data_IF_162977494085
#
_entry.id   IF_162977494085
#
_cell.length_a   1.000
_cell.length_b   1.000
_cell.length_c   1.000
_cell.angle_alpha   90.00
_cell.angle_beta   90.00
_cell.angle_gamma   90.00
#
_symmetry.space_group_name_H-M   'P 1'
#
loop_
_entity.id
_entity.type
_entity.pdbx_description
1 polymer ?
#
# COMPACT_ATOMS: atom_id res chain seq x y z
N UNK A 1 -2.13 0.44 -11.76
CA UNK A 1 -1.43 2.12 -11.58
C UNK A 1 -0.78 2.13 -10.96
N UNK A 2 -0.47 1.63 -9.41
CA UNK A 2 0.98 2.67 -8.54
C UNK A 2 1.72 1.87 -9.18
N UNK A 3 2.04 0.80 -9.87
CA UNK A 3 3.43 0.85 -10.74
C UNK A 3 4.41 1.82 -11.58
N UNK A 4 3.20 2.46 -12.33
CA UNK A 4 3.48 3.71 -13.05
C UNK A 4 3.55 4.72 -12.46
N UNK A 5 2.80 4.83 -11.05
CA UNK A 5 2.97 6.29 -10.30
C UNK A 5 4.25 6.12 -10.09
N UNK A 6 5.21 5.23 -10.20
CA UNK A 6 6.75 4.69 -9.19
C UNK A 6 7.31 4.44 -10.22
N UNK A 7 7.17 4.27 -11.65
CA UNK A 7 7.79 4.44 -12.94
C UNK A 7 8.62 3.21 -13.20
N UNK A 8 7.80 2.24 -12.21
CA UNK A 8 8.04 0.68 -12.42
C UNK A 8 7.90 -0.34 -13.75
N UNK A 9 8.96 -0.93 -14.87
CA UNK A 9 8.60 -1.54 -15.59
C UNK A 9 8.37 -2.87 -15.25
N UNK A 10 9.76 -3.72 -14.50
CA UNK A 10 9.62 -5.13 -14.30
C UNK A 10 10.25 -4.99 -12.65
N UNK A 11 10.64 -4.46 -12.47
CA UNK A 11 10.47 -4.43 -10.02
C UNK A 11 9.84 -4.55 -9.92
N UNK A 12 9.81 -5.26 -8.42
CA UNK A 12 8.63 -5.60 -7.84
C UNK A 12 7.94 -4.42 -6.58
N UNK A 13 6.65 -4.00 -6.66
CA UNK A 13 6.72 -2.79 -6.40
C UNK A 13 6.81 -2.38 -4.73
N UNK A 14 6.85 -4.33 -3.84
CA UNK A 14 7.14 -3.72 -2.64
C UNK A 14 8.98 -3.27 -2.17
N UNK A 15 9.77 -3.26 -3.17
CA UNK A 15 10.60 -3.37 -2.50
C UNK A 15 11.38 -1.67 -3.26
N UNK A 16 9.81 -0.46 -3.63
CA UNK A 16 10.01 0.79 -4.04
C UNK A 16 9.06 1.26 -2.98
N UNK A 17 8.27 0.39 -2.13
CA UNK A 17 7.18 1.37 -1.57
C UNK A 17 7.78 1.78 0.03
N UNK A 18 7.73 3.13 0.83
CA UNK A 18 7.44 3.46 1.83
C UNK A 18 7.14 2.80 2.94
N UNK A 19 7.85 2.94 4.19
CA UNK A 19 7.39 1.82 5.54
C UNK A 19 5.52 2.11 5.76
N UNK A 20 4.99 3.45 5.61
CA UNK A 20 3.81 3.46 5.44
C UNK A 20 2.94 3.12 4.47
N UNK A 21 3.68 3.14 2.96
CA UNK A 21 3.30 2.29 2.04
C UNK A 21 2.98 0.64 2.42
N UNK A 22 4.38 0.29 3.02
CA UNK A 22 4.50 -1.26 3.15
C UNK A 22 3.10 -1.35 4.66
N UNK A 23 2.91 -0.67 5.46
CA UNK A 23 1.63 -0.79 6.62
C UNK A 23 0.55 -0.65 6.04
N UNK A 24 0.33 0.32 5.34
CA UNK A 24 -0.75 0.31 4.47
C UNK A 24 -1.39 -0.61 3.96
N UNK A 25 -0.52 -1.50 3.20
CA UNK A 25 -0.60 -2.37 2.40
C UNK A 25 -1.06 -3.77 3.17
N UNK A 26 -0.31 -3.61 4.10
CA UNK A 26 -0.18 -4.72 5.30
C UNK A 26 -1.70 -5.10 5.95
N UNK A 27 -1.91 -3.91 6.51
CA UNK A 27 -3.17 -3.68 6.74
C UNK A 27 -4.32 -4.40 5.88
N UNK A 28 -4.47 -3.73 4.36
CA UNK A 28 -5.77 -4.33 3.51
C UNK A 28 -5.18 -5.53 3.52
N UNK A 29 -4.45 -6.35 3.06
CA UNK A 29 -4.03 -8.14 2.92
C UNK A 29 -4.74 -8.29 4.44
N UNK A 30 -4.25 -7.78 5.69
CA UNK A 30 -4.68 -8.56 6.32
C UNK A 30 -6.71 -8.52 6.57
N UNK A 31 -6.60 -6.88 6.68
CA UNK A 31 -8.15 -6.72 7.11
C UNK A 31 -9.12 -7.89 6.18
N UNK A 32 -8.58 -7.98 4.63
CA UNK A 32 -9.52 -8.72 4.00
C UNK A 32 -9.13 -10.56 4.27
N UNK A 33 -8.28 -10.77 4.60
CA UNK A 33 -7.93 -12.13 5.00
C UNK A 33 -9.40 -12.24 6.41
N UNK A 34 -8.95 -11.18 7.41
CA UNK A 34 -9.29 -11.27 8.95
C UNK A 34 -11.43 -11.02 8.20
N UNK A 35 -11.37 -10.54 7.50
CA UNK A 35 -13.22 -10.35 6.86
C UNK A 35 -13.29 -11.89 5.98
N UNK A 36 -12.73 -12.06 5.03
CA UNK A 36 -13.11 -13.63 4.42
C UNK A 36 -13.15 -14.56 5.62
N UNK A 37 -12.62 -14.68 6.51
CA UNK A 37 -12.46 -16.02 7.19
C UNK A 37 -13.53 -15.67 8.57
N UNK A 38 -14.08 -14.24 8.74
CA UNK A 38 -15.17 -14.21 9.80
C UNK A 38 -16.35 -13.95 8.91
N UNK A 39 -16.35 -14.03 7.72
CA UNK A 39 -18.01 -13.70 7.02
C UNK A 39 -17.76 -15.58 6.70
N UNK A 40 -16.57 -16.27 6.60
CA UNK A 40 -17.13 -17.61 5.54
C UNK A 40 -17.32 -17.35 4.32
N UNK A 41 -16.54 -16.68 3.85
CA UNK A 41 -16.61 -16.03 2.24
C UNK A 41 -16.69 -16.93 1.31
N UNK A 42 -16.96 -17.18 0.39
CA UNK A 42 -16.79 -18.53 -0.76
C UNK A 42 -17.32 -17.71 -2.09
N UNK A 43 -16.53 -18.44 -2.98
CA UNK A 43 -16.59 -18.28 -4.30
C UNK A 43 -16.45 -16.52 -4.78
N UNK A 44 -15.73 -16.15 -6.02
CA UNK A 44 -15.10 -15.10 -6.73
C UNK A 44 -15.62 -14.47 -6.28
N UNK A 45 -17.32 -14.08 -6.20
CA UNK A 45 -17.76 -12.52 -6.32
C UNK A 45 -17.91 -12.34 -4.69
N UNK A 46 -18.10 -13.21 -3.86
CA UNK A 46 -17.94 -12.87 -2.14
C UNK A 46 -16.17 -12.28 -2.16
N UNK A 47 -15.20 -12.73 -2.11
CA UNK A 47 -14.09 -12.76 -2.07
C UNK A 47 -13.64 -11.25 -2.64
N UNK A 48 -13.76 -10.72 -3.43
CA UNK A 48 -13.49 -9.95 -4.64
C UNK A 48 -14.74 -8.92 -3.61
N UNK A 49 -15.78 -8.81 -3.23
CA UNK A 49 -16.57 -7.68 -1.93
C UNK A 49 -15.22 -7.87 -0.63
N UNK A 50 -14.81 -8.94 -0.24
CA UNK A 50 -13.84 -8.47 1.03
C UNK A 50 -12.63 -8.39 0.70
N UNK A 51 -12.25 -8.08 -0.25
CA UNK A 51 -11.12 -7.80 -1.14
C UNK A 51 -11.24 -6.34 -1.33
N UNK A 52 -11.80 -5.60 -1.69
CA UNK A 52 -12.64 -4.38 -1.85
C UNK A 52 -12.67 -3.75 -0.25
N UNK A 53 -13.69 -4.09 0.44
CA UNK A 53 -13.95 -3.48 2.09
C UNK A 53 -12.25 -3.82 2.44
N UNK A 54 -11.60 -4.65 2.57
CA UNK A 54 -10.14 -4.42 2.85
C UNK A 54 -9.43 -3.30 2.41
N UNK A 55 -9.50 -3.42 1.14
CA UNK A 55 -8.99 -2.22 0.26
C UNK A 55 -9.44 -0.96 0.68
N UNK A 56 -10.87 -0.35 1.01
CA UNK A 56 -11.35 0.59 1.51
C UNK A 56 -10.97 0.78 2.81
N UNK A 57 -11.01 -0.04 4.39
CA UNK A 57 -10.03 0.10 5.07
C UNK A 57 -9.02 0.49 5.35
N UNK A 58 -7.87 0.06 4.35
CA UNK A 58 -6.57 0.67 4.66
C UNK A 58 -6.16 1.95 4.11
N UNK A 59 -7.76 2.00 2.83
CA UNK A 59 -7.03 3.26 2.29
C UNK A 59 -7.97 4.38 3.30
N UNK A 60 -8.99 4.00 3.69
CA UNK A 60 -9.86 5.08 5.08
C UNK A 60 -8.63 5.32 6.40
N UNK A 61 -7.52 4.39 6.87
CA UNK A 61 -6.37 4.33 7.39
C UNK A 61 -5.87 5.48 6.77
N UNK A 62 -4.93 5.44 5.62
CA UNK A 62 -4.18 6.46 5.01
C UNK A 62 -4.44 7.73 5.09
N UNK A 63 -5.79 7.85 4.73
CA UNK A 63 -6.52 9.27 3.92
C UNK A 63 -6.45 9.71 5.62
N UNK A 64 -7.02 9.05 6.48
CA UNK A 64 -7.17 9.99 7.36
C UNK A 64 -5.72 10.24 8.38
N UNK A 65 -4.57 9.83 8.14
CA UNK A 65 -3.40 9.84 8.49
C UNK A 65 -3.25 11.04 7.64
N UNK A 66 -2.76 10.74 6.76
CA UNK A 66 -2.86 12.37 5.05
C UNK A 66 -3.05 13.47 6.04
N UNK A 67 -4.70 13.37 6.28
CA UNK A 67 -5.43 14.92 6.63
C UNK A 67 -4.71 15.36 7.93
N UNK A 68 -4.18 14.42 9.23
CA UNK A 68 -3.65 14.91 10.10
C UNK A 68 -2.53 15.33 10.09
N UNK A 69 -1.67 14.34 9.25
CA UNK A 69 -0.43 14.81 8.90
C UNK A 69 -0.14 16.30 8.18
N UNK A 70 -1.04 16.23 7.12
CA UNK A 70 -1.35 17.69 6.13
C UNK A 70 -0.45 17.17 5.01
N UNK A 71 0.38 16.19 4.79
CA UNK A 71 0.76 15.79 3.32
C UNK A 71 0.38 14.55 3.34
N UNK A 72 1.12 14.07 2.28
CA UNK A 72 0.71 12.50 1.16
C UNK A 72 1.22 11.72 2.30
N UNK A 73 1.16 10.43 2.88
CA UNK A 73 2.11 9.47 3.01
C UNK A 73 2.20 8.63 1.52
N UNK A 74 1.67 8.70 0.72
CA UNK A 74 2.78 8.41 -0.54
C UNK A 74 3.21 8.94 -1.40
N UNK A 75 4.41 9.02 -1.63
CA UNK A 75 5.46 9.53 -2.58
C UNK A 75 5.74 8.74 -3.65
N UNK A 76 5.50 9.86 -4.84
CA UNK A 76 5.82 9.22 -6.27
C UNK A 76 7.73 8.82 -6.52
N UNK A 77 7.87 8.83 -5.07
CA UNK A 77 9.82 9.02 -4.76
C UNK A 77 9.85 7.54 -5.29
N UNK A 78 10.44 6.46 -5.90
CA UNK A 78 11.37 5.54 -5.89
C UNK A 78 11.98 5.52 -4.37
N UNK A 79 11.51 4.56 -3.70
CA UNK A 79 12.58 4.69 -2.32
C UNK A 79 14.34 3.73 -2.80
N UNK A 80 14.36 3.21 -4.09
CA UNK A 80 15.54 2.97 -4.46
C UNK A 80 16.15 4.04 -5.20
N UNK A 81 15.77 5.07 -5.29
CA UNK A 81 15.91 5.73 -6.69
C UNK A 81 16.25 7.05 -5.78
N UNK A 82 17.49 7.41 -4.64
CA UNK A 82 18.53 7.50 -4.32
C UNK A 82 19.89 7.04 -4.38
N UNK A 83 20.87 7.12 -5.50
CA UNK A 83 21.73 6.04 -5.40
C UNK A 83 22.54 6.19 -4.16
N UNK A 84 22.84 5.37 -3.05
CA UNK A 84 23.66 5.30 -1.99
C UNK A 84 24.66 6.20 -1.85
N UNK A 85 25.80 6.45 -3.10
CA UNK A 85 26.49 6.99 -3.52
C UNK A 85 26.33 8.74 -2.93
N UNK A 86 24.68 9.08 -3.41
CA UNK A 86 24.54 10.83 -3.14
C UNK A 86 24.72 11.08 -1.63
N UNK A 87 23.88 10.02 -0.71
CA UNK A 87 23.97 10.47 0.72
C UNK A 87 24.96 10.01 1.70
N UNK A 88 26.14 9.54 1.35
CA UNK A 88 27.80 9.47 2.31
C UNK A 88 28.26 10.42 1.56
N UNK A 89 28.46 11.62 1.01
CA UNK A 89 28.89 12.85 0.36
C UNK A 89 28.59 14.07 0.86
N UNK A 90 27.50 14.18 2.13
CA UNK A 90 27.37 14.76 2.82
C UNK A 90 27.87 14.90 4.80
#
# INVERSE_FOLDING_TARGET
EYKKLKGLRRENLRDHMDDFELIFNMLGERATTEIHRNEDSWGVPKLKADAKAGGDIAGGARKKLEKRLGRSVVSKKNFLHEPEEKKRLK
#
